data_IF_027059283242
#
_entry.id   IF_027059283242
#
_cell.length_a   1.000
_cell.length_b   1.000
_cell.length_c   1.000
_cell.angle_alpha   90.00
_cell.angle_beta   90.00
_cell.angle_gamma   90.00
#
_symmetry.space_group_name_H-M   'P 1'
#
loop_
_entity.id
_entity.type
_entity.pdbx_description
1 polymer ?
#
# COMPACT_ATOMS: atom_id res chain seq x y z
N UNK A 1 -10.44 5.18 5.93
CA UNK A 1 -10.27 4.30 4.38
C UNK A 1 -12.11 5.33 4.30
N UNK A 2 -11.88 5.91 2.80
CA UNK A 2 -13.18 6.20 1.85
C UNK A 2 -13.99 5.60 2.03
N UNK A 3 -15.09 4.75 2.34
CA UNK A 3 -15.52 3.44 1.73
C UNK A 3 -16.81 4.01 2.66
N UNK A 4 -17.41 3.73 1.40
CA UNK A 4 -19.21 3.82 1.71
C UNK A 4 -19.80 1.95 2.15
N UNK A 5 -20.61 2.25 2.48
CA UNK A 5 -20.99 0.88 2.49
C UNK A 5 -21.25 0.38 1.32
N UNK A 6 -20.76 -0.96 1.50
CA UNK A 6 -20.79 -1.86 -0.02
C UNK A 6 -22.24 -1.53 -0.55
N UNK A 7 -22.56 -1.24 -2.08
CA UNK A 7 -23.13 -0.62 -2.76
C UNK A 7 -24.18 0.53 -2.32
N UNK A 8 -23.37 1.47 -1.86
CA UNK A 8 -23.97 2.72 -1.23
C UNK A 8 -23.28 3.39 -2.68
N UNK A 9 -24.26 4.83 -2.53
CA UNK A 9 -23.97 5.82 -3.71
C UNK A 9 -22.73 6.21 -3.68
N UNK A 10 -22.03 6.49 -2.15
CA UNK A 10 -21.04 7.15 -2.36
C UNK A 10 -19.98 6.33 -2.88
N UNK A 11 -19.71 4.76 -2.87
CA UNK A 11 -19.12 3.14 -2.86
C UNK A 11 -19.46 3.26 -4.76
N UNK A 12 -20.68 3.41 -5.11
CA UNK A 12 -20.56 3.07 -6.57
C UNK A 12 -20.42 3.68 -7.71
N UNK A 13 -20.53 5.09 -7.16
CA UNK A 13 -20.86 6.22 -7.60
C UNK A 13 -18.97 7.36 -7.55
N UNK A 14 -18.46 7.00 -6.67
CA UNK A 14 -17.29 7.84 -6.56
C UNK A 14 -16.24 7.02 -5.86
N UNK A 15 -16.08 5.95 -5.43
CA UNK A 15 -14.92 5.16 -5.27
C UNK A 15 -15.06 3.73 -6.16
N UNK A 16 -15.77 3.22 -6.52
CA UNK A 16 -15.88 2.29 -7.95
C UNK A 16 -15.30 2.62 -8.68
N UNK A 17 -15.55 3.79 -9.13
CA UNK A 17 -15.20 4.29 -10.38
C UNK A 17 -13.57 4.65 -10.62
N UNK A 18 -13.21 4.97 -9.14
CA UNK A 18 -11.66 5.48 -9.28
C UNK A 18 -10.92 4.21 -9.18
N UNK A 19 -11.26 2.64 -8.07
CA UNK A 19 -10.83 1.59 -8.17
C UNK A 19 -10.73 0.35 -9.06
N UNK A 20 -11.93 1.03 -9.75
CA UNK A 20 -12.09 -0.24 -10.61
C UNK A 20 -11.97 0.04 -12.30
N UNK A 21 -11.62 1.98 -12.64
CA UNK A 21 -11.29 2.65 -13.13
C UNK A 21 -9.90 2.33 -13.60
N UNK A 22 -9.64 1.97 -14.93
CA UNK A 22 -8.69 1.67 -15.60
C UNK A 22 -7.42 3.11 -15.72
N UNK A 23 -8.01 4.06 -15.32
CA UNK A 23 -7.65 5.33 -15.78
C UNK A 23 -6.19 5.57 -14.05
N UNK A 24 -6.50 4.60 -13.65
CA UNK A 24 -5.80 5.13 -11.96
C UNK A 24 -4.64 4.12 -12.21
N UNK A 25 -3.29 4.05 -12.61
CA UNK A 25 -2.02 3.47 -12.37
C UNK A 25 -1.33 3.47 -11.13
N UNK A 26 -1.16 4.63 -11.19
CA UNK A 26 -0.17 5.90 -10.18
C UNK A 26 -0.31 6.90 -10.45
N UNK A 27 -0.60 7.66 -9.15
CA UNK A 27 0.05 9.21 -9.44
C UNK A 27 1.10 10.06 -8.88
N UNK A 28 2.06 10.78 -9.65
CA UNK A 28 2.99 11.46 -8.93
C UNK A 28 2.44 12.49 -8.73
N UNK A 29 2.82 13.26 -7.38
CA UNK A 29 2.54 14.65 -6.68
C UNK A 29 3.98 15.64 -6.80
N UNK A 30 4.44 15.40 -8.25
CA UNK A 30 6.11 16.36 -8.26
C UNK A 30 5.90 17.76 -7.85
N UNK A 31 4.27 18.82 -7.46
CA UNK A 31 4.18 19.62 -7.21
C UNK A 31 4.43 20.91 -8.33
N UNK A 32 4.29 20.41 -9.36
CA UNK A 32 4.04 20.86 -11.11
C UNK A 32 2.26 21.53 -10.62
N UNK A 33 1.36 21.28 -10.51
CA UNK A 33 -0.02 21.76 -10.11
C UNK A 33 -0.10 22.14 -8.70
N UNK A 34 -1.30 23.51 -8.27
CA UNK A 34 -1.52 23.91 -7.32
C UNK A 34 -2.22 22.67 -6.81
N UNK A 35 -3.01 21.91 -6.91
CA UNK A 35 -3.78 20.64 -5.97
C UNK A 35 -2.52 19.61 -5.61
N UNK A 36 -1.38 19.73 -6.38
CA UNK A 36 -0.43 18.16 -5.55
C UNK A 36 0.21 19.03 -4.23
N UNK A 37 0.13 20.62 -4.07
CA UNK A 37 0.84 20.85 -2.78
C UNK A 37 -0.02 21.08 -1.59
N UNK A 38 -2.01 20.53 -1.89
CA UNK A 38 -3.08 20.64 -1.20
C UNK A 38 -2.60 19.35 -0.75
N UNK A 39 -2.84 18.49 -1.69
CA UNK A 39 -3.12 17.06 -1.14
C UNK A 39 -1.59 16.53 -0.53
N UNK A 40 -0.34 17.14 -0.60
CA UNK A 40 1.18 16.69 0.07
C UNK A 40 0.70 16.89 1.49
N UNK A 41 0.18 18.56 1.76
CA UNK A 41 -0.34 19.64 3.28
C UNK A 41 -1.25 18.30 3.62
N UNK A 42 -2.58 17.78 3.17
CA UNK A 42 -3.27 16.68 3.81
C UNK A 42 -2.22 15.49 4.20
N UNK A 43 -1.83 15.15 3.84
CA UNK A 43 -0.87 13.84 3.77
C UNK A 43 0.35 13.97 5.01
N UNK A 44 0.73 15.26 5.49
CA UNK A 44 1.64 15.47 6.19
C UNK A 44 0.75 15.53 7.31
N UNK A 45 -0.34 16.36 7.60
CA UNK A 45 -1.34 16.10 8.56
C UNK A 45 -1.61 15.16 9.30
N UNK A 46 -1.98 14.35 8.21
CA UNK A 46 -2.57 12.65 8.50
C UNK A 46 -1.60 12.04 9.63
N UNK A 47 -0.07 12.16 8.73
CA UNK A 47 1.40 11.36 9.24
C UNK A 47 1.45 11.86 10.63
N UNK A 48 0.79 13.42 11.13
CA UNK A 48 1.02 14.05 12.28
C UNK A 48 0.01 13.57 13.35
N UNK A 49 -1.21 13.41 12.81
CA UNK A 49 -2.12 12.56 13.35
C UNK A 49 -1.97 11.36 13.96
N UNK A 50 -1.22 10.40 13.17
CA UNK A 50 -0.96 9.14 13.15
C UNK A 50 -0.01 9.05 14.44
N UNK A 51 1.34 10.13 14.61
CA UNK A 51 2.22 10.15 15.31
C UNK A 51 1.86 10.65 16.70
N UNK A 52 1.09 11.24 17.29
CA UNK A 52 0.77 12.59 18.11
C UNK A 52 -0.78 11.32 18.56
N UNK A 53 -1.60 11.58 17.86
CA UNK A 53 -3.02 10.74 18.49
C UNK A 53 -3.78 11.12 19.34
N UNK A 54 -3.75 12.29 19.16
CA UNK A 54 -5.60 13.28 19.76
C UNK A 54 -6.38 12.69 19.93
N UNK A 55 -7.17 12.64 21.05
CA UNK A 55 -8.89 12.29 20.60
C UNK A 55 -9.31 12.63 19.42
N UNK A 56 -9.95 11.73 19.10
CA UNK A 56 -10.55 11.69 17.61
C UNK A 56 -9.96 11.43 16.60
N UNK A 57 -8.66 11.65 16.60
CA UNK A 57 -7.78 11.62 15.63
C UNK A 57 -8.29 10.82 14.37
N UNK A 58 -8.75 9.29 14.54
CA UNK A 58 -9.15 8.41 13.85
C UNK A 58 -10.72 9.17 12.63
N UNK A 59 -10.99 10.10 13.28
CA UNK A 59 -12.03 10.99 12.71
C UNK A 59 -11.74 12.23 11.75
N UNK A 60 -10.66 12.40 11.96
CA UNK A 60 -9.51 13.79 11.04
C UNK A 60 -8.99 13.46 9.96
N UNK A 61 -8.60 11.81 10.45
CA UNK A 61 -7.90 11.26 9.16
C UNK A 61 -8.90 10.80 8.11
N UNK A 62 -10.03 10.20 8.95
CA UNK A 62 -11.26 10.24 7.36
C UNK A 62 -11.68 11.11 6.77
N UNK A 63 -11.84 12.27 7.59
CA UNK A 63 -11.63 13.75 6.84
C UNK A 63 -11.18 14.24 6.11
N UNK A 64 -9.83 13.96 6.18
CA UNK A 64 -8.43 14.43 5.58
C UNK A 64 -8.27 13.41 4.12
N UNK A 65 -8.17 12.26 4.71
CA UNK A 65 -8.37 11.15 3.46
C UNK A 65 -10.03 11.45 2.46
N UNK A 66 -10.85 11.67 2.79
CA UNK A 66 -12.12 12.34 1.94
C UNK A 66 -12.02 13.35 1.72
N UNK A 67 -11.45 14.54 1.88
CA UNK A 67 -11.03 15.48 0.92
C UNK A 67 -10.19 15.28 0.26
N UNK A 68 -9.09 14.28 0.35
CA UNK A 68 -7.86 14.48 -0.74
C UNK A 68 -8.54 13.41 -1.75
N UNK A 69 -9.33 12.66 -1.36
CA UNK A 69 -10.09 12.05 -2.49
C UNK A 69 -10.97 12.43 -3.39
N UNK A 70 -11.89 13.74 -2.91
CA UNK A 70 -12.58 14.73 -3.94
C UNK A 70 -11.40 15.71 -4.29
N UNK A 71 -10.42 16.12 -3.63
CA UNK A 71 -9.24 16.55 -4.76
C UNK A 71 -8.63 15.88 -6.02
N UNK A 72 -8.66 14.35 -6.12
CA UNK A 72 -8.51 14.00 -6.71
C UNK A 72 -9.86 13.52 -8.02
N UNK A 73 -11.03 13.64 -7.86
CA UNK A 73 -12.36 13.35 -8.32
C UNK A 73 -12.34 14.43 -9.36
N UNK A 74 -11.76 15.79 -8.77
CA UNK A 74 -11.84 16.66 -9.51
C UNK A 74 -11.00 17.41 -10.70
N UNK A 75 -9.96 16.20 -10.10
CA UNK A 75 -8.83 16.65 -11.22
C UNK A 75 -8.68 15.41 -12.07
N UNK A 76 -10.00 14.25 -12.11
CA UNK A 76 -9.80 13.26 -13.25
C UNK A 76 -8.77 13.74 -14.28
N UNK A 77 -9.19 14.48 -15.30
CA UNK A 77 -8.86 15.12 -16.58
C UNK A 77 -7.60 15.57 -16.66
N UNK A 78 -6.98 15.80 -15.50
CA UNK A 78 -5.67 15.85 -15.88
C UNK A 78 -4.50 14.59 -15.19
N UNK A 79 -5.43 13.64 -15.34
CA UNK A 79 -4.33 12.70 -15.15
C UNK A 79 -4.45 11.45 -16.93
N UNK A 80 -5.34 11.77 -17.65
CA UNK A 80 -5.45 11.18 -18.56
C UNK A 80 -4.15 11.88 -19.46
N UNK A 81 -3.66 12.94 -19.28
CA UNK A 81 -2.43 13.84 -19.79
C UNK A 81 -1.00 13.41 -20.07
N UNK A 82 -0.65 12.58 -19.22
CA UNK A 82 0.77 12.72 -18.26
C UNK A 82 1.47 11.46 -18.14
N UNK A 83 0.71 10.89 -17.77
CA UNK A 83 1.17 9.04 -17.67
C UNK A 83 1.17 8.58 -18.74
N UNK A 84 2.24 7.40 -19.30
CA UNK A 84 1.82 5.89 -20.10
C UNK A 84 0.74 5.52 -19.10
N UNK A 85 -0.18 5.70 -19.11
CA UNK A 85 -1.70 4.60 -18.99
C UNK A 85 -1.18 3.45 -19.15
N UNK A 86 -0.41 2.48 -17.68
CA UNK A 86 -0.84 0.84 -17.98
C UNK A 86 -2.02 1.10 -18.78
N UNK A 87 -1.07 -0.05 -19.64
CA UNK A 87 -2.03 -0.87 -20.80
C UNK A 87 -3.08 -1.99 -19.95
N UNK A 88 -4.34 -1.70 -20.50
CA UNK A 88 -5.44 -2.41 -19.04
C UNK A 88 -4.62 -4.13 -18.79
N UNK A 89 -3.69 -4.77 -19.81
CA UNK A 89 -3.60 -5.75 -19.88
C UNK A 89 -2.54 -5.84 -18.83
N UNK A 90 -1.67 -4.95 -18.37
CA UNK A 90 -0.19 -4.55 -17.85
C UNK A 90 -1.39 -3.93 -16.34
N UNK A 91 -2.08 -3.58 -16.60
CA UNK A 91 -2.72 -3.23 -15.06
C UNK A 91 -3.66 -4.40 -14.48
N UNK A 92 -4.05 -5.30 -14.74
CA UNK A 92 -4.45 -6.53 -14.75
C UNK A 92 -3.87 -7.69 -14.56
N UNK A 93 -2.56 -7.58 -14.90
CA UNK A 93 -1.47 -8.14 -14.62
C UNK A 93 -0.58 -7.60 -13.63
N UNK A 94 -0.29 -6.87 -12.98
CA UNK A 94 0.22 -6.18 -11.94
C UNK A 94 -1.04 -6.37 -10.63
N UNK A 95 -2.02 -5.78 -10.81
CA UNK A 95 -3.38 -6.47 -9.79
C UNK A 95 -3.31 -7.86 -9.47
N UNK A 96 -2.93 -8.88 -10.52
CA UNK A 96 -2.53 -10.37 -10.20
C UNK A 96 -1.79 -10.50 -9.43
N UNK A 97 -0.88 -10.07 -9.49
CA UNK A 97 0.72 -10.46 -9.10
C UNK A 97 0.46 -9.75 -7.54
N UNK A 98 0.19 -8.67 -7.29
CA UNK A 98 -0.67 -7.67 -5.97
C UNK A 98 -1.14 -9.02 -4.84
N UNK A 99 -2.08 -8.99 -5.83
CA UNK A 99 -3.72 -10.52 -5.20
C UNK A 99 -2.65 -11.48 -4.64
N UNK A 100 -2.14 -12.01 -5.42
CA UNK A 100 -0.93 -13.32 -5.22
C UNK A 100 -0.65 -13.11 -4.24
N UNK A 101 0.41 -12.19 -3.70
CA UNK A 101 1.05 -11.39 -2.72
C UNK A 101 0.38 -11.38 -1.43
N UNK A 102 -0.76 -10.60 -1.72
CA UNK A 102 -1.66 -10.03 -0.42
C UNK A 102 -2.13 -11.38 0.07
N UNK A 103 -2.41 -12.39 -0.78
CA UNK A 103 -3.50 -13.98 -0.34
C UNK A 103 -2.15 -14.26 0.07
N UNK A 104 -1.13 -14.52 -0.34
CA UNK A 104 -0.17 -15.37 0.18
C UNK A 104 0.93 -15.14 1.07
N UNK A 105 1.06 -13.76 1.38
CA UNK A 105 2.48 -13.30 2.35
C UNK A 105 2.52 -14.30 3.68
N UNK A 106 2.05 -14.44 3.94
CA UNK A 106 2.18 -15.53 5.21
C UNK A 106 2.79 -16.99 4.88
N UNK A 107 2.99 -17.04 3.56
CA UNK A 107 3.32 -18.59 3.49
C UNK A 107 4.34 -18.36 2.70
N UNK A 108 5.73 -19.51 2.59
CA UNK A 108 6.84 -19.38 1.82
C UNK A 108 6.51 -19.46 0.35
N UNK A 109 6.09 -18.43 -0.11
CA UNK A 109 5.82 -18.00 -1.57
C UNK A 109 7.30 -17.68 -2.45
N UNK A 110 7.75 -17.93 -3.54
CA UNK A 110 8.44 -18.02 -4.57
C UNK A 110 8.82 -16.96 -5.39
N UNK A 111 9.96 -16.64 -6.47
CA UNK A 111 9.38 -15.77 -7.59
C UNK A 111 8.83 -16.64 -8.68
N UNK A 112 9.02 -18.26 -8.78
CA UNK A 112 8.41 -19.00 -9.47
C UNK A 112 6.77 -19.06 -9.38
N UNK A 113 6.64 -19.37 -7.50
CA UNK A 113 5.10 -19.19 -8.07
C UNK A 113 4.06 -17.88 -8.19
N UNK A 114 4.86 -16.70 -8.00
CA UNK A 114 4.68 -15.38 -8.45
C UNK A 114 4.47 -14.84 -9.96
N UNK A 115 5.18 -15.63 -10.82
CA UNK A 115 5.85 -15.61 -11.99
C UNK A 115 4.32 -16.17 -12.96
N UNK A 116 4.41 -17.56 -12.10
CA UNK A 116 3.13 -18.42 -12.83
C UNK A 116 2.11 -18.31 -12.69
N UNK A 117 1.61 -17.14 -11.51
CA UNK A 117 0.31 -16.47 -11.65
C UNK A 117 0.00 -15.46 -12.49
N UNK A 118 1.09 -15.09 -13.55
CA UNK A 118 0.43 -14.41 -14.62
C UNK A 118 1.20 -15.20 -15.98
N UNK A 119 1.25 -16.30 -15.61
CA UNK A 119 1.72 -16.76 -16.80
C UNK A 119 2.86 -16.25 -17.41
N UNK A 120 3.60 -15.84 -17.00
CA UNK A 120 5.33 -15.09 -17.73
C UNK A 120 6.47 -15.64 -16.90
N UNK A 121 7.69 -15.64 -17.46
CA UNK A 121 9.09 -16.18 -17.05
C UNK A 121 9.42 -14.86 -15.56
N UNK A 122 10.13 -15.64 -14.63
CA UNK A 122 10.84 -14.79 -13.14
C UNK A 122 11.90 -13.12 -13.71
N UNK A 123 12.05 -13.54 -14.78
CA UNK A 123 12.90 -12.63 -15.29
C UNK A 123 12.18 -11.23 -15.62
N UNK A 124 11.27 -11.62 -16.76
CA UNK A 124 10.20 -10.54 -17.11
C UNK A 124 9.30 -10.62 -15.72
N UNK A 125 8.80 -11.33 -14.97
CA UNK A 125 8.15 -10.84 -13.93
C UNK A 125 8.78 -9.64 -12.88
N UNK A 126 10.05 -9.99 -12.58
CA UNK A 126 11.06 -8.93 -12.12
C UNK A 126 11.24 -7.12 -12.24
N UNK A 127 11.56 -8.00 -13.90
CA UNK A 127 11.31 -6.25 -14.92
C UNK A 127 10.14 -5.15 -14.70
N UNK A 128 9.38 -5.91 -15.42
CA UNK A 128 7.54 -6.04 -14.78
C UNK A 128 7.58 -5.24 -13.75
N UNK A 129 7.44 -5.91 -12.44
CA UNK A 129 7.53 -5.18 -11.46
C UNK A 129 8.46 -3.78 -11.17
N UNK A 130 9.09 -4.17 -11.23
CA UNK A 130 10.38 -3.10 -10.91
C UNK A 130 10.36 -1.71 -11.77
N UNK A 131 9.27 -2.14 -12.94
CA UNK A 131 9.20 -0.99 -13.83
C UNK A 131 8.13 -0.20 -12.89
N UNK A 132 7.31 -1.18 -12.72
CA UNK A 132 5.42 0.05 -12.52
C UNK A 132 5.41 0.13 -11.24
N UNK A 133 6.47 -0.51 -10.12
CA UNK A 133 6.37 0.01 -8.74
C UNK A 133 7.82 0.44 -8.08
N UNK A 134 8.32 0.51 -9.03
CA UNK A 134 10.08 1.24 -8.78
C UNK A 134 10.56 0.26 -8.09
N UNK A 135 10.14 -0.34 -7.34
CA UNK A 135 10.71 -1.19 -6.15
C UNK A 135 10.92 -2.99 -6.34
N UNK A 136 11.76 -3.52 -6.31
CA UNK A 136 11.53 -5.11 -6.19
C UNK A 136 10.70 -5.94 -5.61
N UNK A 137 10.36 -6.72 -6.30
CA UNK A 137 9.07 -7.75 -5.99
C UNK A 137 9.25 -8.27 -4.56
N UNK A 138 10.65 -8.96 -4.32
CA UNK A 138 11.17 -8.79 -2.98
C UNK A 138 11.19 -7.67 -1.61
N UNK A 139 10.85 -6.50 -2.01
CA UNK A 139 11.36 -5.58 -1.41
C UNK A 139 9.90 -5.60 -0.75
N UNK A 140 8.99 -5.05 -1.75
CA UNK A 140 7.67 -4.78 -2.04
C UNK A 140 7.31 -5.89 -1.15
N UNK A 141 7.59 -7.37 -1.22
CA UNK A 141 6.53 -8.53 0.18
C UNK A 141 7.36 -8.44 1.39
N UNK A 142 8.73 -7.81 1.33
CA UNK A 142 9.55 -7.90 2.98
C UNK A 142 8.14 -6.30 3.57
N UNK A 143 8.40 -5.58 2.48
CA UNK A 143 7.39 -4.22 3.55
C UNK A 143 5.93 -4.61 3.56
N UNK A 144 5.21 -5.51 3.08
CA UNK A 144 3.99 -6.01 2.96
C UNK A 144 4.05 -6.35 4.52
N UNK A 145 4.85 -7.50 4.73
CA UNK A 145 4.80 -8.80 5.94
C UNK A 145 5.30 -7.44 6.63
N UNK A 146 6.07 -6.62 6.80
CA UNK A 146 6.48 -5.97 7.88
C UNK A 146 4.86 -5.12 8.60
N UNK A 147 4.32 -4.46 7.35
CA UNK A 147 3.15 -4.12 7.66
C UNK A 147 1.87 -4.81 7.68
N UNK A 148 1.80 -6.00 7.78
CA UNK A 148 0.82 -6.85 8.37
C UNK A 148 1.41 -7.67 9.63
N UNK A 149 2.86 -7.35 9.89
CA UNK A 149 2.84 -7.92 11.20
C UNK A 149 2.95 -6.82 12.31
N UNK A 150 2.08 -5.36 12.22
CA UNK A 150 2.06 -4.57 13.10
C UNK A 150 0.88 -4.82 13.77
N UNK A 151 -0.36 -5.06 13.35
CA UNK A 151 -1.70 -6.18 14.61
C UNK A 151 -0.93 -6.43 15.20
N UNK A 152 -0.34 -7.84 14.96
CA UNK A 152 0.72 -8.90 15.81
C UNK A 152 1.52 -8.27 17.00
N UNK A 153 2.31 -7.24 16.36
CA UNK A 153 2.89 -6.16 17.71
C UNK A 153 2.47 -5.58 18.17
N UNK A 154 1.48 -5.23 18.32
CA UNK A 154 0.27 -4.46 19.34
C UNK A 154 -0.55 -5.62 20.26
N UNK A 155 -0.74 -6.30 19.71
CA UNK A 155 -0.96 -7.49 21.04
C UNK A 155 -0.55 -8.04 21.78
N UNK A 156 -0.42 -7.95 22.91
CA UNK A 156 0.48 -8.34 24.26
C UNK A 156 0.68 -9.93 23.89
N UNK A 157 -0.32 -10.65 23.59
CA UNK A 157 -0.52 -11.76 23.32
C UNK A 157 0.73 -12.63 22.70
N UNK A 158 0.95 -11.67 21.89
CA UNK A 158 1.97 -12.03 20.96
C UNK A 158 3.79 -11.58 21.19
N UNK A 159 4.14 -12.57 21.21
CA UNK A 159 5.82 -12.22 21.26
C UNK A 159 6.17 -11.41 19.90
N UNK A 160 7.51 -10.81 20.08
CA UNK A 160 7.84 -10.30 18.78
C UNK A 160 8.26 -11.62 18.10
N UNK A 161 8.47 -12.45 18.29
CA UNK A 161 9.05 -13.68 17.15
C UNK A 161 7.70 -14.54 16.75
N UNK A 162 6.75 -14.10 17.54
CA UNK A 162 5.30 -14.97 17.10
C UNK A 162 5.22 -13.85 15.70
N UNK A 163 4.84 -12.68 15.83
CA UNK A 163 4.23 -12.01 15.03
C UNK A 163 5.12 -11.66 13.91
N UNK A 164 6.39 -11.96 13.89
CA UNK A 164 7.40 -12.19 12.91
C UNK A 164 6.75 -13.72 12.32
N UNK A 165 6.33 -14.48 12.96
CA UNK A 165 6.45 -16.05 11.92
C UNK A 165 4.92 -15.78 11.27
N UNK A 166 3.67 -15.20 12.31
CA UNK A 166 2.36 -15.06 12.09
C UNK A 166 2.26 -13.93 10.51
N UNK A 167 3.51 -13.03 10.14
CA UNK A 167 3.48 -12.29 8.83
C UNK A 167 4.75 -12.70 7.85
N UNK A 168 4.76 -14.49 8.34
CA UNK A 168 5.33 -15.23 6.86
C UNK A 168 7.19 -14.90 7.03
N UNK A 169 7.76 -14.45 8.06
CA UNK A 169 9.09 -14.32 8.11
C UNK A 169 10.00 -15.81 9.13
N UNK A 170 10.84 -15.89 8.65
CA UNK A 170 11.35 -17.56 8.67
C UNK A 170 12.56 -17.60 10.14
N UNK A 171 12.87 -16.34 10.26
CA UNK A 171 13.63 -16.10 10.90
C UNK A 171 13.33 -14.50 11.83
N UNK A 172 13.52 -14.50 12.75
CA UNK A 172 13.01 -13.15 13.80
C UNK A 172 14.15 -12.18 13.92
N UNK A 173 15.34 -12.59 13.72
CA UNK A 173 16.61 -12.20 13.36
C UNK A 173 16.55 -11.01 12.08
N UNK A 174 16.32 -11.83 11.14
CA UNK A 174 15.77 -10.82 10.06
C UNK A 174 14.53 -9.77 9.79
N UNK A 175 13.84 -10.65 10.21
CA UNK A 175 12.28 -9.80 10.44
C UNK A 175 12.96 -8.53 11.43
N UNK A 176 13.56 -8.36 12.67
CA UNK A 176 14.06 -7.00 13.22
C UNK A 176 14.42 -6.22 12.16
N UNK A 177 15.47 -6.61 11.16
CA UNK A 177 16.52 -5.98 10.78
C UNK A 177 15.98 -5.24 9.50
N UNK A 178 14.43 -5.77 9.01
CA UNK A 178 13.67 -5.38 8.01
C UNK A 178 12.90 -4.77 8.17
N UNK A 179 12.07 -4.88 9.14
CA UNK A 179 11.54 -3.70 10.09
C UNK A 179 11.79 -2.79 10.39
N UNK A 180 12.88 -2.42 11.03
CA UNK A 180 13.74 -0.79 11.28
C UNK A 180 14.84 -0.76 10.19
N UNK A 181 14.33 -1.68 9.04
CA UNK A 181 14.89 -1.03 7.68
C UNK A 181 13.46 0.05 7.09
N UNK A 182 12.57 -0.69 7.61
CA UNK A 182 10.99 -0.08 6.57
C UNK A 182 10.58 1.35 7.89
N UNK A 183 10.51 1.13 9.02
CA UNK A 183 9.94 2.06 10.05
C UNK A 183 10.84 2.41 10.71
N UNK A 184 12.11 2.34 10.50
CA UNK A 184 13.21 3.34 10.73
C UNK A 184 13.84 3.21 12.84
N UNK A 185 12.90 2.32 13.73
CA UNK A 185 12.54 1.58 14.44
C UNK A 185 12.76 0.10 14.56
N UNK A 186 13.05 -0.50 16.07
CA UNK A 186 13.25 -2.07 16.29
C UNK A 186 11.75 -2.26 16.24
N UNK A 187 11.56 -3.39 16.56
CA UNK A 187 9.86 -3.89 16.78
C UNK A 187 9.53 -4.18 18.26
N UNK A 188 10.88 -3.81 19.11
CA UNK A 188 10.76 -3.87 20.56
C UNK A 188 10.64 -2.53 21.14
N UNK A 189 11.06 -1.21 20.12
CA UNK A 189 10.88 -0.07 20.38
C UNK A 189 9.40 0.59 20.13
N UNK A 190 9.32 -0.26 18.94
CA UNK A 190 7.66 0.04 18.35
C UNK A 190 6.81 -0.45 18.93
N UNK A 191 6.37 -1.41 19.92
CA UNK A 191 6.11 -2.06 20.69
C UNK A 191 5.74 -1.02 21.89
N UNK A 192 6.41 -0.65 22.35
CA UNK A 192 6.38 0.71 23.51
C UNK A 192 5.87 1.91 23.34
N UNK A 193 5.82 2.24 22.42
CA UNK A 193 5.39 3.27 21.83
C UNK A 193 3.96 3.56 21.44
#
# INVERSE_FOLDING_TARGET
IVYGFEKSLIQTKYVDLVVNGHEFSALWFDGSEEWHGDIREKMKKIIELDLERPDFYEMEVQMLLSEIWLVLLRHQGAFNQETESLNPKELARLKTILGFIHENYDKKITLTDIADSVHICKSECCRFFKKHMNESLFDYLLRYRVEQSIPYLRDEEYSITDAAFSAGFTDAGYYSRVFRKCTGVSPRKFRKD
#
